data_IF_339685309334
#
_entry.id   IF_339685309334
#
_cell.length_a   1.000
_cell.length_b   1.000
_cell.length_c   1.000
_cell.angle_alpha   90.00
_cell.angle_beta   90.00
_cell.angle_gamma   90.00
#
_symmetry.space_group_name_H-M   'P 1'
#
loop_
_entity.id
_entity.type
_entity.pdbx_description
1 polymer ?
#
# COMPACT_ATOMS: atom_id res chain seq x y z
N UNK A 1 2.42 -2.47 -5.33
CA UNK A 1 2.27 -3.45 -3.83
C UNK A 1 0.56 -2.60 -2.99
N UNK A 2 0.34 -3.46 -2.41
CA UNK A 2 -0.86 -3.08 -1.80
C UNK A 2 -0.61 -2.99 -0.10
N UNK A 3 -1.32 -2.52 0.97
CA UNK A 3 -1.15 -1.83 2.30
C UNK A 3 -0.13 -2.89 3.22
N UNK A 4 -0.45 -4.52 2.85
CA UNK A 4 0.67 -5.69 3.98
C UNK A 4 1.84 -5.48 3.17
N UNK A 5 1.77 -5.71 1.82
CA UNK A 5 2.98 -5.90 1.03
C UNK A 5 3.95 -4.46 1.89
N UNK A 6 3.50 -3.51 1.31
CA UNK A 6 4.80 -1.89 1.79
C UNK A 6 4.86 -2.49 3.14
N UNK A 7 4.16 -2.88 4.22
CA UNK A 7 4.53 -2.79 5.97
C UNK A 7 5.25 -4.29 5.82
N UNK A 8 5.44 -5.54 5.17
CA UNK A 8 6.22 -6.50 4.82
C UNK A 8 7.75 -5.79 4.12
N UNK A 9 7.45 -5.32 3.23
CA UNK A 9 9.01 -4.95 2.89
C UNK A 9 9.75 -3.48 3.77
N UNK A 10 8.84 -2.78 4.43
CA UNK A 10 9.32 -1.75 5.04
C UNK A 10 10.07 -2.90 6.63
N UNK A 11 9.41 -3.45 7.20
CA UNK A 11 9.78 -4.15 8.37
C UNK A 11 11.07 -4.74 7.84
N UNK A 12 10.94 -5.57 6.77
CA UNK A 12 12.66 -6.41 6.33
C UNK A 12 13.23 -5.51 6.15
N UNK A 13 13.10 -3.99 5.47
CA UNK A 13 13.99 -2.63 5.46
C UNK A 13 14.59 -2.54 6.31
N UNK A 14 13.63 -2.25 7.27
CA UNK A 14 14.12 -1.88 8.47
C UNK A 14 14.11 -2.32 10.25
N UNK A 15 15.14 -2.84 10.58
CA UNK A 15 15.16 -3.65 11.84
C UNK A 15 14.05 -3.21 13.02
N UNK A 16 14.45 -1.96 12.94
CA UNK A 16 13.12 -1.27 14.67
C UNK A 16 12.09 -0.05 13.62
N UNK A 17 11.56 -0.79 12.89
CA UNK A 17 10.59 0.17 11.57
C UNK A 17 9.81 0.11 13.49
N UNK A 18 9.59 2.42 13.39
CA UNK A 18 8.33 2.43 13.96
C UNK A 18 7.08 2.26 13.94
N UNK A 19 5.86 2.78 14.59
CA UNK A 19 5.03 2.43 14.34
C UNK A 19 4.51 3.40 13.15
N UNK A 20 5.08 5.11 13.54
CA UNK A 20 4.75 5.92 12.46
C UNK A 20 5.66 5.86 11.13
N UNK A 21 6.92 5.42 10.93
CA UNK A 21 7.15 4.50 9.74
C UNK A 21 6.84 2.93 9.08
N UNK A 22 5.95 2.12 9.48
CA UNK A 22 5.08 1.85 9.25
C UNK A 22 3.63 2.33 8.68
N UNK A 23 3.12 3.10 9.47
CA UNK A 23 1.71 3.92 8.96
C UNK A 23 2.14 5.00 7.76
N UNK A 24 3.33 5.62 7.32
CA UNK A 24 4.16 6.16 6.53
C UNK A 24 3.90 5.43 4.95
N UNK A 25 4.25 3.97 5.64
CA UNK A 25 4.17 2.93 4.69
C UNK A 25 3.13 2.78 3.98
N UNK A 26 1.95 2.55 4.37
CA UNK A 26 0.60 2.48 4.21
C UNK A 26 -0.39 3.75 3.74
N UNK A 27 0.22 5.02 4.19
CA UNK A 27 -0.48 6.10 4.03
C UNK A 27 -0.98 6.46 2.22
N UNK A 28 0.11 6.44 1.17
CA UNK A 28 -0.57 6.84 0.03
C UNK A 28 -1.81 5.85 -0.47
N UNK A 29 -1.82 4.55 0.00
CA UNK A 29 -2.95 3.83 -0.49
C UNK A 29 -4.56 3.97 0.52
N UNK A 30 -3.57 4.54 2.01
CA UNK A 30 -5.04 4.86 2.48
C UNK A 30 -6.07 5.67 2.18
N UNK A 31 -4.99 6.46 1.76
CA UNK A 31 -5.48 7.85 1.47
C UNK A 31 -6.17 8.06 -0.15
N UNK A 32 -5.48 7.03 -1.16
CA UNK A 32 -6.92 6.63 -2.61
C UNK A 32 -7.77 5.98 -2.21
N UNK A 33 -7.50 4.90 -1.22
CA UNK A 33 -8.60 4.56 -0.31
C UNK A 33 -10.01 5.14 -0.19
N UNK A 34 -9.19 6.60 0.69
CA UNK A 34 -10.17 7.52 1.25
C UNK A 34 -11.10 8.36 0.10
N UNK A 35 -10.03 8.92 -0.98
CA UNK A 35 -10.48 9.54 -2.19
C UNK A 35 -9.81 10.98 -1.05
N UNK A 36 -9.29 10.91 -0.47
CA UNK A 36 -8.16 11.93 -0.29
C UNK A 36 -6.84 12.56 -0.85
N UNK A 37 -6.46 13.59 -1.06
CA UNK A 37 -5.17 13.86 -1.70
C UNK A 37 -4.50 14.57 -0.94
N UNK A 38 -3.23 13.77 -0.99
CA UNK A 38 -2.01 14.28 0.24
C UNK A 38 -1.50 15.15 -0.31
N UNK A 39 -0.89 16.03 0.44
CA UNK A 39 0.92 16.69 0.35
C UNK A 39 1.38 15.91 0.19
N UNK A 40 2.50 15.65 -0.82
CA UNK A 40 3.57 15.35 -1.16
C UNK A 40 4.41 15.70 0.56
N UNK A 41 4.53 15.28 1.37
CA UNK A 41 5.54 15.82 2.85
C UNK A 41 6.44 16.44 1.45
N UNK A 42 7.28 17.58 2.31
CA UNK A 42 8.35 18.18 1.24
C UNK A 42 9.28 17.65 1.13
N UNK A 43 9.61 17.40 0.22
CA UNK A 43 11.08 16.22 -0.35
C UNK A 43 12.35 17.21 0.21
N UNK A 44 12.19 18.97 0.25
CA UNK A 44 12.90 19.52 1.06
C UNK A 44 12.64 19.35 2.55
N UNK A 45 14.02 18.84 3.27
CA UNK A 45 14.54 18.11 4.08
C UNK A 45 14.73 16.62 4.74
N UNK A 46 15.00 15.63 4.38
CA UNK A 46 15.34 14.81 5.75
C UNK A 46 15.77 15.63 6.65
N UNK A 47 14.64 16.08 7.83
CA UNK A 47 15.25 16.73 9.26
C UNK A 47 16.14 15.69 9.73
N UNK A 48 17.32 16.02 9.71
CA UNK A 48 17.72 15.23 10.74
C UNK A 48 16.93 15.01 11.97
N UNK A 49 17.24 13.41 12.55
CA UNK A 49 16.25 13.44 13.71
C UNK A 49 16.54 14.60 14.75
N UNK A 50 15.52 15.34 15.28
CA UNK A 50 15.63 16.32 15.94
C UNK A 50 16.62 16.34 16.91
N UNK A 51 17.84 17.02 16.89
CA UNK A 51 18.27 17.03 18.17
C UNK A 51 17.77 17.78 19.69
N UNK A 52 16.60 18.17 19.50
CA UNK A 52 15.79 18.81 20.25
C UNK A 52 14.57 18.07 21.55
N UNK A 53 14.72 16.38 20.64
CA UNK A 53 13.91 15.11 21.60
C UNK A 53 12.10 15.66 21.83
N UNK A 54 12.05 16.48 20.90
CA UNK A 54 10.30 15.89 20.62
C UNK A 54 10.12 15.09 20.20
N UNK A 55 8.96 14.28 20.76
CA UNK A 55 8.18 13.10 19.88
C UNK A 55 7.90 13.07 18.47
N UNK A 56 6.79 14.33 18.73
CA UNK A 56 6.17 14.96 17.59
C UNK A 56 7.08 15.72 16.14
N UNK A 57 8.19 15.72 16.46
CA UNK A 57 9.10 15.35 14.90
C UNK A 57 9.48 14.39 14.42
N UNK A 58 9.72 13.22 15.78
CA UNK A 58 10.21 12.21 15.36
C UNK A 58 9.04 11.33 14.58
N UNK A 59 8.04 11.11 15.43
CA UNK A 59 6.79 10.71 14.25
C UNK A 59 6.36 11.25 12.89
N UNK A 60 6.31 12.70 12.46
CA UNK A 60 6.26 12.70 11.49
C UNK A 60 7.49 12.49 10.62
N UNK A 61 8.66 12.71 11.13
CA UNK A 61 9.76 11.82 9.75
C UNK A 61 9.87 10.80 9.61
N UNK A 62 9.60 10.02 10.54
CA UNK A 62 9.36 8.69 10.28
C UNK A 62 8.41 8.81 9.53
N UNK A 63 7.14 9.28 9.69
CA UNK A 63 6.09 9.29 8.36
C UNK A 63 6.46 9.51 7.07
N UNK A 64 7.21 10.77 7.19
CA UNK A 64 7.42 11.10 5.76
C UNK A 64 8.57 9.92 4.75
N UNK A 65 9.37 9.15 5.76
CA UNK A 65 10.25 8.10 5.55
C UNK A 65 9.60 6.54 4.74
N UNK A 66 8.19 6.54 6.11
CA UNK A 66 7.67 5.45 5.09
C UNK A 66 6.78 5.74 3.80
N UNK A 67 6.50 7.16 3.75
CA UNK A 67 5.58 7.17 2.60
C UNK A 67 7.13 7.46 1.13
N UNK A 68 7.90 7.51 1.82
CA UNK A 68 9.19 7.53 0.57
C UNK A 68 9.65 6.55 -0.09
N UNK A 69 9.23 5.13 0.91
CA UNK A 69 9.53 3.63 1.02
C UNK A 69 8.50 3.63 0.25
N UNK A 70 7.16 3.95 0.29
CA UNK A 70 5.90 3.05 -0.08
C UNK A 70 6.53 3.79 -1.70
N UNK A 71 6.32 4.91 -2.01
CA UNK A 71 6.81 4.74 -3.42
C UNK A 71 8.01 4.38 -4.41
N UNK A 72 9.39 4.28 -3.64
CA UNK A 72 10.12 3.22 -4.04
C UNK A 72 9.76 2.14 -4.13
N UNK A 73 9.11 1.20 -2.95
CA UNK A 73 8.36 -0.19 -3.41
C UNK A 73 7.38 0.06 -4.50
N UNK A 74 6.66 0.81 -4.71
CA UNK A 74 5.59 0.50 -5.69
C UNK A 74 6.25 0.58 -7.00
N UNK A 75 7.24 1.65 -7.25
CA UNK A 75 8.07 1.79 -8.43
C UNK A 75 8.49 0.47 -9.01
N UNK A 76 9.59 -0.10 -7.61
CA UNK A 76 10.17 -1.65 -7.82
C UNK A 76 8.81 -2.61 -7.89
N UNK A 77 8.41 -2.68 -7.38
CA UNK A 77 6.70 -3.62 -7.80
C UNK A 77 6.55 -3.74 -9.20
N UNK A 78 5.89 -2.62 -9.27
CA UNK A 78 4.88 -2.18 -10.78
C UNK A 78 6.22 -2.29 -11.88
N UNK A 79 7.38 -2.29 -11.62
CA UNK A 79 9.02 -2.25 -12.66
C UNK A 79 9.14 -3.72 -12.64
N UNK A 80 8.92 -4.52 -11.48
CA UNK A 80 9.12 -6.08 -11.84
C UNK A 80 8.48 -7.06 -13.17
N UNK A 81 9.45 -7.61 -13.59
CA UNK A 81 9.14 -8.27 -14.49
C UNK A 81 8.21 -9.80 -14.19
N UNK A 82 7.98 -10.11 -12.70
CA UNK A 82 7.58 -10.95 -12.03
C UNK A 82 5.65 -10.38 -12.27
N UNK A 83 5.47 -9.26 -11.63
CA UNK A 83 4.19 -8.29 -10.93
C UNK A 83 3.84 -8.08 -12.90
N UNK A 84 4.36 -7.72 -14.21
CA UNK A 84 4.22 -6.88 -15.56
C UNK A 84 3.80 -8.71 -16.33
N UNK A 85 4.37 -9.39 -15.59
CA UNK A 85 3.99 -11.08 -16.49
C UNK A 85 2.72 -11.70 -16.16
N UNK A 86 2.15 -11.49 -14.58
CA UNK A 86 1.31 -12.02 -13.82
C UNK A 86 0.10 -11.20 -13.84
N UNK A 87 0.25 -9.94 -13.97
CA UNK A 87 -0.54 -8.87 -14.11
C UNK A 87 -1.66 -8.81 -15.79
N UNK A 88 -0.34 -9.35 -16.52
CA UNK A 88 -0.68 -9.53 -17.98
C UNK A 88 -1.73 -11.14 -18.24
N UNK A 89 -0.66 -11.95 -17.75
CA UNK A 89 -1.78 -13.04 -17.75
C UNK A 89 -3.27 -13.23 -16.89
N UNK A 90 -3.14 -12.40 -15.80
CA UNK A 90 -4.31 -12.29 -14.78
C UNK A 90 -5.25 -11.64 -16.01
N UNK A 91 -5.08 -10.76 -16.15
CA UNK A 91 -5.81 -9.67 -16.76
C UNK A 91 -6.33 -10.63 -18.25
N UNK A 92 -5.84 -11.06 -18.95
CA UNK A 92 -5.89 -12.29 -20.28
C UNK A 92 -6.99 -13.41 -19.60
N UNK A 93 -7.19 -13.57 -18.31
CA UNK A 93 -7.80 -14.63 -18.40
C UNK A 93 -9.38 -14.13 -17.78
N UNK A 94 -9.32 -13.27 -16.75
CA UNK A 94 -10.65 -12.38 -16.58
C UNK A 94 -11.23 -11.51 -18.18
N UNK A 95 -10.32 -11.54 -19.19
CA UNK A 95 -11.12 -11.19 -20.55
C UNK A 95 -11.46 -12.27 -21.12
N UNK A 96 -11.11 -13.31 -21.17
CA UNK A 96 -11.63 -15.01 -21.61
C UNK A 96 -12.43 -15.18 -20.70
N UNK A 97 -12.74 -15.15 -19.70
CA UNK A 97 -13.51 -15.02 -18.89
C UNK A 97 -15.05 -14.59 -18.85
N UNK A 98 -14.90 -13.47 -19.83
CA UNK A 98 -16.07 -12.05 -19.91
C UNK A 98 -16.01 -11.49 -19.13
N UNK A 99 -15.26 -10.66 -18.59
CA UNK A 99 -15.11 -9.74 -17.70
C UNK A 99 -15.08 -8.44 -18.73
N UNK A 100 -15.99 -7.09 -18.64
CA UNK A 100 -15.42 -6.31 -18.95
C UNK A 100 -13.94 -5.35 -19.37
N UNK A 101 -13.57 -5.02 -20.14
CA UNK A 101 -12.08 -4.36 -20.12
C UNK A 101 -11.54 -3.45 -19.15
N UNK A 102 -12.65 -3.04 -18.46
CA UNK A 102 -12.02 -1.70 -17.43
C UNK A 102 -12.27 -2.22 -15.70
N UNK A 103 -13.43 -3.43 -15.87
CA UNK A 103 -13.11 -4.23 -14.70
C UNK A 103 -12.32 -5.09 -14.68
N UNK A 104 -11.78 -5.97 -16.07
CA UNK A 104 -10.61 -7.33 -15.73
C UNK A 104 -9.58 -6.39 -15.66
N UNK A 105 -8.90 -4.96 -15.85
CA UNK A 105 -7.70 -4.55 -15.85
C UNK A 105 -7.52 -4.13 -14.59
N UNK A 106 -8.48 -3.18 -13.83
CA UNK A 106 -8.53 -3.20 -12.42
C UNK A 106 -8.85 -4.54 -11.58
N UNK A 107 -9.44 -5.63 -11.46
CA UNK A 107 -9.35 -6.67 -10.57
C UNK A 107 -7.72 -7.21 -11.29
N UNK A 108 -7.59 -7.50 -11.99
CA UNK A 108 -6.04 -8.24 -12.35
C UNK A 108 -5.03 -7.54 -11.54
N UNK A 109 -4.75 -6.27 -11.78
CA UNK A 109 -4.27 -5.12 -10.92
C UNK A 109 -4.10 -5.40 -9.76
N UNK A 110 -5.25 -4.54 -8.97
CA UNK A 110 -5.60 -4.69 -7.45
C UNK A 110 -5.72 -6.54 -7.15
N UNK A 111 -6.29 -6.84 -7.93
CA UNK A 111 -6.14 -8.28 -7.30
C UNK A 111 -4.83 -9.33 -6.81
N UNK A 112 -3.78 -9.20 -7.78
CA UNK A 112 -2.76 -9.25 -8.12
C UNK A 112 -2.18 -9.06 -6.50
N UNK A 113 -1.78 -7.21 -6.19
CA UNK A 113 -1.47 -7.14 -5.16
C UNK A 113 -2.20 -8.01 -3.88
N UNK A 114 -3.43 -7.62 -3.84
CA UNK A 114 -4.50 -8.06 -2.03
C UNK A 114 -4.07 -9.87 -2.48
N UNK A 115 -3.49 -10.67 -4.01
CA UNK A 115 -3.53 -12.16 -3.30
C UNK A 115 -2.22 -12.13 -2.57
N UNK A 116 -1.21 -11.62 -3.11
CA UNK A 116 0.14 -10.69 -2.14
C UNK A 116 0.07 -10.55 -1.13
N UNK A 117 -0.64 -9.41 -0.56
CA UNK A 117 -0.98 -9.45 1.08
C UNK A 117 -1.61 -10.78 1.34
N UNK A 118 -2.67 -11.35 0.85
CA UNK A 118 -3.05 -12.39 1.47
C UNK A 118 -2.15 -13.67 2.22
N UNK A 119 -1.12 -13.53 0.99
CA UNK A 119 0.32 -14.57 1.13
C UNK A 119 0.82 -14.01 2.70
N UNK A 120 0.86 -12.96 2.46
CA UNK A 120 2.08 -12.33 3.63
C UNK A 120 1.18 -12.03 5.27
N UNK A 121 -0.09 -11.98 5.42
CA UNK A 121 -0.58 -12.40 6.49
C UNK A 121 -1.14 -13.69 7.33
N UNK A 122 0.01 -15.02 6.61
CA UNK A 122 0.45 -16.19 7.45
C UNK A 122 1.61 -15.61 8.53
N UNK A 123 2.38 -14.65 7.94
CA UNK A 123 3.35 -14.18 9.37
C UNK A 123 2.91 -12.93 10.24
N UNK A 124 2.80 -14.19 11.51
CA UNK A 124 2.55 -13.32 12.83
C UNK A 124 3.13 -11.44 12.74
N UNK A 125 4.37 -11.53 12.41
CA UNK A 125 5.31 -10.70 12.62
C UNK A 125 4.48 -9.36 11.75
N UNK A 126 4.24 -9.81 10.45
CA UNK A 126 3.58 -8.70 9.52
C UNK A 126 2.27 -8.14 9.83
N UNK A 127 1.76 -9.29 10.20
CA UNK A 127 0.13 -9.05 10.53
C UNK A 127 -0.18 -8.11 12.06
N UNK A 128 0.76 -8.15 12.88
CA UNK A 128 0.95 -7.39 14.13
C UNK A 128 1.78 -5.84 13.97
N UNK A 129 2.76 -5.98 12.86
CA UNK A 129 2.98 -4.38 12.44
C UNK A 129 2.11 -4.03 11.58
N UNK A 130 1.80 -4.52 10.61
CA UNK A 130 0.21 -3.89 9.92
C UNK A 130 -1.06 -3.39 11.13
N UNK A 131 -1.27 -4.26 12.20
CA UNK A 131 -2.20 -3.86 13.06
C UNK A 131 -1.47 -2.69 13.78
N UNK A 132 -0.40 -2.66 14.13
CA UNK A 132 0.42 -1.38 14.99
C UNK A 132 0.40 -0.10 13.99
N UNK A 133 1.06 -0.14 12.24
CA UNK A 133 0.47 1.35 11.22
C UNK A 133 -0.95 1.50 11.88
N UNK A 134 -1.96 0.71 11.56
CA UNK A 134 -3.44 1.24 12.13
C UNK A 134 -4.22 1.88 13.03
N UNK A 135 -3.17 0.94 13.74
CA UNK A 135 -3.60 1.81 15.47
C UNK A 135 -2.97 3.19 15.60
N UNK A 136 -1.22 3.24 15.18
CA UNK A 136 -0.84 4.93 14.70
C UNK A 136 -1.40 5.73 14.50
N UNK A 137 -2.24 5.79 12.92
CA UNK A 137 -3.15 6.40 12.55
C UNK A 137 -4.54 6.38 13.08
N UNK A 138 -5.07 5.42 13.93
CA UNK A 138 -6.40 5.38 14.15
C UNK A 138 -6.70 6.19 15.59
N UNK A 139 -5.65 5.71 16.60
CA UNK A 139 -5.74 6.10 17.79
C UNK A 139 -5.50 7.27 18.38
N UNK A 140 -5.29 8.66 17.72
CA UNK A 140 -5.40 10.22 17.77
C UNK A 140 -4.08 10.23 18.36
N UNK A 141 -2.92 9.74 18.13
CA UNK A 141 -1.09 9.80 18.86
C UNK A 141 -0.44 10.85 17.65
N UNK A 142 0.57 11.28 17.42
CA UNK A 142 1.41 11.74 16.83
C UNK A 142 1.23 11.57 15.46
N UNK A 143 1.68 10.16 15.11
CA UNK A 143 1.38 9.82 13.97
C UNK A 143 0.52 9.94 12.94
N UNK A 144 -0.78 10.13 13.73
CA UNK A 144 -2.11 10.87 13.28
C UNK A 144 -2.28 12.09 12.99
N UNK A 145 -1.53 12.30 14.08
CA UNK A 145 -1.55 14.52 13.66
C UNK A 145 -0.76 14.58 12.35
N UNK A 146 0.51 14.17 12.18
CA UNK A 146 1.26 14.34 11.05
C UNK A 146 0.31 13.50 9.91
N UNK A 147 -0.04 12.82 9.77
CA UNK A 147 -0.95 12.05 8.77
C UNK A 147 -1.91 12.82 8.47
N UNK A 148 -2.75 13.24 9.42
CA UNK A 148 -4.14 14.57 9.26
C UNK A 148 -3.33 15.57 8.40
N UNK A 149 -2.40 16.34 9.08
CA UNK A 149 -1.53 17.48 8.37
C UNK A 149 -1.44 17.74 7.27
N UNK A 150 -1.44 16.37 6.54
CA UNK A 150 -0.99 16.21 4.98
C UNK A 150 -2.04 16.47 4.15
N UNK A 151 -3.39 15.97 4.91
CA UNK A 151 -4.15 16.80 4.25
C UNK A 151 -4.09 18.61 3.81
N UNK A 152 -4.86 18.92 2.49
CA UNK A 152 -5.24 20.35 2.50
C UNK A 152 -6.12 20.46 4.33
N UNK A 153 -6.23 21.90 4.24
CA UNK A 153 -6.72 22.31 5.93
C UNK A 153 -8.37 21.67 5.53
N UNK A 154 -8.89 22.01 4.60
CA UNK A 154 -10.08 21.73 4.34
C UNK A 154 -10.76 20.11 4.19
N UNK A 155 -9.88 19.59 4.40
CA UNK A 155 -10.21 17.98 3.95
C UNK A 155 -9.85 17.44 5.23
N UNK A 156 -8.61 18.29 6.17
CA UNK A 156 -8.61 17.50 7.27
C UNK A 156 -9.31 16.49 8.07
N UNK A 157 -10.33 17.53 8.61
CA UNK A 157 -11.84 16.77 9.32
C UNK A 157 -12.20 15.47 8.88
N UNK A 158 -12.49 15.99 7.35
CA UNK A 158 -13.12 14.30 7.13
C UNK A 158 -11.76 13.14 6.44
N UNK A 159 -10.74 13.50 6.35
CA UNK A 159 -9.79 12.44 6.26
C UNK A 159 -9.26 12.09 7.67
N UNK A 160 -9.10 12.61 9.01
CA UNK A 160 -9.40 12.43 10.01
C UNK A 160 -10.66 10.98 10.65
N UNK A 161 -11.59 11.34 10.01
CA UNK A 161 -12.97 10.78 10.46
C UNK A 161 -12.56 9.37 9.14
N UNK A 162 -12.68 9.67 8.05
CA UNK A 162 -11.77 7.89 7.20
C UNK A 162 -10.67 7.48 7.63
N UNK A 163 -9.77 7.94 8.11
CA UNK A 163 -9.12 6.97 9.60
C UNK A 163 -9.37 6.09 10.15
N UNK A 164 -10.32 7.26 10.94
CA UNK A 164 -10.95 6.37 12.32
C UNK A 164 -11.71 5.21 11.71
N UNK A 165 -12.18 5.08 10.64
CA UNK A 165 -13.34 4.25 10.07
C UNK A 165 -12.20 2.88 9.32
N UNK A 166 -11.61 3.21 8.54
CA UNK A 166 -10.26 2.49 8.18
C UNK A 166 -9.53 1.56 9.01
N UNK A 167 -8.88 2.54 9.74
CA UNK A 167 -8.35 1.48 10.97
C UNK A 167 -9.15 1.23 12.25
N UNK A 168 -10.51 0.76 12.42
CA UNK A 168 -11.63 0.49 12.81
C UNK A 168 -11.87 -1.08 12.26
N UNK A 169 -11.92 -0.94 10.79
CA UNK A 169 -12.66 -1.73 9.79
C UNK A 169 -11.55 -2.87 8.95
N UNK A 170 -10.77 -1.98 8.43
CA UNK A 170 -9.50 -3.03 7.71
C UNK A 170 -8.92 -4.29 8.14
N UNK A 171 -9.45 -5.31 8.27
CA UNK A 171 -8.88 -6.38 8.37
C UNK A 171 -7.87 -7.78 7.32
N UNK A 172 -7.05 -7.39 7.45
CA UNK A 172 -5.98 -7.65 6.46
C UNK A 172 -5.90 -9.46 6.90
N UNK A 173 -6.64 -9.90 7.42
CA UNK A 173 -6.98 -11.43 6.90
C UNK A 173 -7.94 -11.26 6.23
N UNK A 174 -8.77 -10.81 5.82
CA UNK A 174 -10.05 -10.72 4.60
C UNK A 174 -9.28 -10.95 3.45
N UNK A 175 -7.83 -10.90 2.81
CA UNK A 175 -7.34 -10.91 1.56
C UNK A 175 -6.41 -12.65 1.79
N UNK A 176 -6.67 -13.52 2.94
CA UNK A 176 -6.23 -14.81 2.81
C UNK A 176 -7.25 -15.16 1.51
N UNK A 177 -8.33 -14.92 1.29
CA UNK A 177 -8.96 -15.63 0.46
C UNK A 177 -9.42 -15.18 -1.14
N UNK A 178 -9.43 -15.73 -2.23
CA UNK A 178 -9.91 -15.06 -3.53
C UNK A 178 -11.33 -14.44 -3.35
N UNK A 179 -12.21 -15.31 -2.70
CA UNK A 179 -13.10 -14.96 -2.75
C UNK A 179 -13.41 -13.06 -2.00
N UNK A 180 -12.67 -13.08 -0.59
CA UNK A 180 -12.51 -11.80 0.18
C UNK A 180 -11.61 -11.03 -0.78
N UNK A 181 -10.82 -11.26 -1.69
CA UNK A 181 -10.23 -10.27 -2.15
C UNK A 181 -10.97 -10.03 -3.74
N UNK A 182 -12.06 -10.54 -4.30
CA UNK A 182 -13.30 -10.46 -5.16
C UNK A 182 -13.97 -9.61 -4.76
N UNK A 183 -14.80 -10.10 -3.26
CA UNK A 183 -15.61 -9.14 -2.85
C UNK A 183 -14.95 -7.41 -2.11
N UNK A 184 -13.56 -7.31 -1.41
CA UNK A 184 -12.86 -6.18 -1.56
C UNK A 184 -13.07 -5.34 -2.97
N UNK A 185 -12.43 -6.45 -3.86
CA UNK A 185 -12.64 -5.31 -5.62
C UNK A 185 -13.84 -4.91 -5.81
N UNK A 186 -14.88 -5.52 -5.27
CA UNK A 186 -16.07 -5.44 -5.79
C UNK A 186 -16.65 -3.52 -5.03
N UNK A 187 -16.46 -3.62 -4.04
CA UNK A 187 -16.12 -2.93 -2.53
C UNK A 187 -16.04 -1.47 -3.24
N UNK A 188 -14.35 -1.92 -3.58
CA UNK A 188 -13.61 -0.65 -4.05
C UNK A 188 -13.95 -0.40 -4.88
N UNK A 189 -14.52 -0.93 -6.56
CA UNK A 189 -14.83 -0.50 -7.64
C UNK A 189 -16.23 -0.08 -8.14
N UNK A 190 -17.14 -0.09 -6.74
CA UNK A 190 -18.55 0.43 -6.52
C UNK A 190 -18.80 1.85 -7.19
N UNK A 191 -19.99 2.41 -7.73
CA UNK A 191 -20.15 3.27 -8.20
C UNK A 191 -18.65 4.05 -9.01
N UNK A 192 -17.90 3.03 -9.47
CA UNK A 192 -16.38 3.89 -10.64
C UNK A 192 -17.05 3.61 -12.08
N UNK A 193 -17.94 4.21 -12.73
CA UNK A 193 -18.73 3.31 -13.91
C UNK A 193 -17.67 2.90 -14.98
N UNK A 194 -16.32 2.97 -15.39
CA UNK A 194 -15.39 2.41 -15.88
C UNK A 194 -14.44 1.14 -15.46
N UNK A 195 -14.63 1.03 -13.96
CA UNK A 195 -13.72 -0.48 -13.62
C UNK A 195 -14.89 -0.96 -12.43
N UNK A 196 -15.87 -0.64 -12.57
CA UNK A 196 -17.09 -1.26 -11.54
C UNK A 196 -17.07 -2.98 -11.76
N UNK A 197 -16.42 -3.76 -10.57
CA UNK A 197 -16.73 -5.01 -10.66
C UNK A 197 -18.50 -5.69 -10.33
N UNK A 198 -19.47 -5.95 -11.34
CA UNK A 198 -20.78 -6.46 -10.98
C UNK A 198 -20.80 -7.30 -10.95
N UNK A 199 -22.01 -7.62 -9.54
CA UNK A 199 -21.99 -9.11 -9.27
C UNK A 199 -21.87 -9.89 -10.19
N UNK A 200 -22.30 -10.13 -11.21
CA UNK A 200 -22.36 -10.85 -12.26
C UNK A 200 -21.07 -11.45 -12.77
N UNK A 201 -20.00 -10.91 -12.48
CA UNK A 201 -18.06 -11.00 -12.48
C UNK A 201 -17.32 -11.41 -11.37
N UNK A 202 -18.14 -11.29 -10.32
CA UNK A 202 -17.74 -11.84 -9.14
C UNK A 202 -17.27 -13.11 -9.08
N UNK A 203 -18.29 -14.35 -9.30
CA UNK A 203 -17.68 -15.21 -9.66
C UNK A 203 -16.05 -15.62 -10.40
N UNK A 204 -16.52 -15.35 -11.70
CA UNK A 204 -15.44 -15.32 -12.81
C UNK A 204 -13.91 -14.67 -12.01
N UNK A 205 -14.15 -13.49 -11.30
CA UNK A 205 -13.20 -13.16 -10.82
C UNK A 205 -12.18 -13.86 -9.53
N UNK A 206 -13.35 -14.36 -8.72
CA UNK A 206 -12.94 -15.21 -7.75
C UNK A 206 -11.67 -16.70 -8.52
N UNK A 207 -13.10 -16.93 -9.65
CA UNK A 207 -12.45 -18.62 -10.25
C UNK A 207 -10.75 -18.01 -10.59
N UNK A 208 -10.86 -16.82 -11.36
CA UNK A 208 -9.42 -16.60 -11.59
C UNK A 208 -8.28 -16.02 -10.73
N UNK A 209 -8.35 -15.68 -9.44
CA UNK A 209 -8.03 -15.27 -8.10
C UNK A 209 -7.27 -16.32 -7.89
N UNK A 210 -8.41 -17.43 -7.77
CA UNK A 210 -7.89 -19.08 -6.93
C UNK A 210 -7.02 -19.61 -7.65
N UNK A 211 -7.04 -19.38 -9.00
CA UNK A 211 -5.74 -20.60 -10.29
C UNK A 211 -4.80 -19.58 -9.74
N UNK A 212 -4.72 -18.18 -9.44
CA UNK A 212 -3.19 -17.47 -9.17
C UNK A 212 -2.90 -17.30 -8.26
N UNK A 213 -3.38 -18.01 -6.96
CA UNK A 213 -3.18 -18.31 -5.78
C UNK A 213 -1.35 -18.96 -4.82
N UNK A 214 -1.58 -20.19 -5.73
CA UNK A 214 -0.61 -21.11 -5.48
C UNK A 214 0.43 -20.56 -6.82
N UNK A 215 0.30 -19.34 -7.48
CA UNK A 215 1.56 -19.04 -7.78
C UNK A 215 1.80 -18.16 -6.88
N UNK A 216 1.30 -16.97 -6.54
CA UNK A 216 1.43 -15.70 -5.64
C UNK A 216 2.21 -16.57 -4.38
N UNK A 217 1.74 -17.81 -3.64
CA UNK A 217 2.17 -17.94 -2.56
C UNK A 217 3.69 -18.39 -2.63
N UNK A 218 4.09 -19.28 -4.02
CA UNK A 218 5.35 -20.10 -4.18
C UNK A 218 6.48 -18.50 -4.01
N UNK A 219 5.76 -17.65 -5.15
CA UNK A 219 6.83 -16.26 -5.25
C UNK A 219 6.79 -15.20 -4.38
N UNK A 220 5.76 -15.42 -3.54
CA UNK A 220 5.84 -14.20 -2.32
C UNK A 220 6.87 -14.02 -1.58
N UNK A 221 7.75 -14.31 -0.89
CA UNK A 221 9.01 -14.43 -0.41
C UNK A 221 9.72 -13.55 -1.08
N UNK A 222 9.61 -14.31 -2.08
CA UNK A 222 11.05 -13.78 -3.46
C UNK A 222 11.08 -12.39 -4.09
N UNK A 223 9.65 -12.14 -4.20
CA UNK A 223 9.06 -11.26 -4.82
C UNK A 223 9.16 -9.59 -3.78
N UNK A 224 9.38 -9.73 -2.47
CA UNK A 224 9.37 -9.05 -1.68
C UNK A 224 10.34 -8.94 -1.31
N UNK A 225 11.51 -9.86 -1.13
CA UNK A 225 13.19 -9.71 -1.34
C UNK A 225 13.92 -8.86 -2.38
N UNK A 226 12.99 -9.04 -3.63
CA UNK A 226 13.50 -8.18 -4.90
C UNK A 226 13.09 -7.31 -4.81
N UNK A 227 11.86 -6.81 -4.68
CA UNK A 227 11.11 -5.26 -4.67
C UNK A 227 12.36 -4.76 -3.15
N UNK A 228 12.81 -5.25 -2.63
CA UNK A 228 13.26 -4.43 -1.11
C UNK A 228 14.88 -4.13 -1.72
N UNK A 229 15.57 -5.31 -2.52
CA UNK A 229 16.75 -4.62 -3.27
C UNK A 229 16.73 -4.04 -4.24
N UNK A 230 15.77 -4.14 -4.97
CA UNK A 230 15.65 -2.94 -6.24
C UNK A 230 15.35 -1.60 -5.81
N UNK A 231 14.23 -1.60 -4.72
CA UNK A 231 13.70 -0.07 -3.67
C UNK A 231 15.24 0.25 -3.34
N UNK A 232 15.61 0.07 -2.33
CA UNK A 232 17.18 0.09 -1.56
C UNK A 232 18.40 0.81 -2.79
N UNK A 233 18.46 0.19 -3.49
CA UNK A 233 19.21 0.24 -4.84
C UNK A 233 18.93 1.65 -5.94
N UNK A 234 17.84 1.71 -5.80
CA UNK A 234 17.22 2.86 -6.48
C UNK A 234 17.55 4.33 -5.70
N UNK A 235 17.39 4.46 -4.22
CA UNK A 235 17.55 5.29 -2.95
C UNK A 235 18.48 5.42 -3.28
N UNK A 236 19.97 4.55 -2.79
CA UNK A 236 21.19 5.00 -3.27
C UNK A 236 21.56 5.43 -4.23
N UNK A 237 20.80 5.45 -5.48
CA UNK A 237 21.65 5.84 -6.61
C UNK A 237 21.33 7.39 -7.08
N UNK A 238 20.14 7.64 -6.10
CA UNK A 238 19.91 9.23 -6.67
C UNK A 238 21.38 10.16 -5.76
N UNK A 239 21.84 10.88 -7.13
CA UNK A 239 23.28 11.97 -6.36
C UNK A 239 22.41 13.04 -5.39
N UNK A 240 23.22 12.90 -4.29
CA UNK A 240 22.95 13.83 -3.08
C UNK A 240 22.89 15.39 -3.98
N UNK A 241 23.09 15.49 -5.14
CA UNK A 241 22.86 16.89 -5.37
C UNK A 241 21.63 17.03 -6.08
N UNK A 242 20.80 15.77 -6.42
CA UNK A 242 19.67 16.33 -6.34
C UNK A 242 18.52 16.68 -5.34
N UNK A 243 19.29 16.45 -4.34
CA UNK A 243 18.10 16.72 -3.29
C UNK A 243 18.48 18.06 -2.86
N UNK A 244 19.15 18.92 -3.47
CA UNK A 244 19.26 20.20 -3.41
C UNK A 244 18.78 21.20 -4.45
N UNK A 245 18.06 20.85 -5.82
CA UNK A 245 17.77 21.92 -7.02
C UNK A 245 15.88 21.71 -7.28
N UNK A 246 15.50 21.38 -5.95
CA UNK A 246 13.97 21.45 -5.93
C UNK A 246 13.63 22.46 -5.51
N UNK A 247 14.62 23.24 -5.65
CA UNK A 247 14.79 25.19 -4.36
C UNK A 247 14.78 25.69 -5.60
N UNK A 248 13.82 26.22 -6.45
CA UNK A 248 14.01 27.41 -7.43
C UNK A 248 12.56 27.93 -8.18
#
# INVERSE_FOLDING_TARGET
MNLVGHVAVTVRGHADASPALLAGAMLPDLSAIARIRLRSPDAATPRPRSTSGRPDDDAAADLAVGIADHHATDAAFHGSAWFREHNRRLLDALLDAGVERGPARASAHAGLEMLLDGELVGDSQIVEATRRALRAVGDGGEARTAAVTLAAPEDRTEWAARLDRIAGSLDPEAYASASGVALRLQRMTRGRRRIELRDEHVIAVTTALETYRSVVARDSNHVVDEVLVTARNATRSLPAHVALSATA
#
